data_IF_196298501524
#
_entry.id   IF_196298501524
#
_cell.length_a   1.000
_cell.length_b   1.000
_cell.length_c   1.000
_cell.angle_alpha   90.00
_cell.angle_beta   90.00
_cell.angle_gamma   90.00
#
_symmetry.space_group_name_H-M   'P 1'
#
loop_
_entity.id
_entity.type
_entity.pdbx_description
1 polymer ?
#
# COMPACT_ATOMS: atom_id res chain seq x y z
N UNK A 1 -7.19 5.67 13.46
CA UNK A 1 -6.35 4.88 13.02
C UNK A 1 -7.13 3.53 14.10
N UNK A 2 -7.30 2.25 13.47
CA UNK A 2 -7.54 0.92 14.13
C UNK A 2 -6.65 -0.10 13.60
N UNK A 3 -5.91 -0.64 14.24
CA UNK A 3 -5.72 -1.94 14.35
C UNK A 3 -6.00 -3.30 15.27
N UNK A 4 -6.52 -4.46 14.24
CA UNK A 4 -6.89 -5.26 15.16
C UNK A 4 -6.20 -6.52 14.66
N UNK A 5 -5.97 -7.48 15.59
CA UNK A 5 -5.35 -9.03 15.68
C UNK A 5 -6.36 -10.02 16.13
N UNK A 6 -6.32 -11.00 15.91
CA UNK A 6 -6.94 -12.64 15.98
C UNK A 6 -5.57 -13.31 16.97
N UNK A 7 -4.78 -12.87 17.75
CA UNK A 7 -3.54 -13.08 18.27
C UNK A 7 -3.86 -13.88 20.04
N UNK A 8 -2.94 -14.28 20.59
CA UNK A 8 -3.20 -14.11 21.98
C UNK A 8 -4.57 -13.08 22.94
N UNK A 9 -4.46 -11.99 22.38
CA UNK A 9 -4.72 -11.24 23.66
C UNK A 9 -4.12 -10.64 24.43
N UNK A 10 -4.22 -9.43 24.93
CA UNK A 10 -3.83 -9.56 26.72
C UNK A 10 -4.85 -9.66 27.55
N UNK A 11 -4.01 -10.23 28.94
CA UNK A 11 -4.39 -10.22 30.12
C UNK A 11 -4.84 -8.94 31.09
N UNK A 12 -5.94 -8.82 31.27
CA UNK A 12 -6.17 -7.84 32.16
C UNK A 12 -5.28 -7.24 33.15
N UNK A 13 -4.56 -8.21 33.23
CA UNK A 13 -3.34 -7.92 34.58
C UNK A 13 -2.20 -6.97 33.67
N UNK A 14 -2.08 -7.25 32.58
CA UNK A 14 -1.19 -6.85 31.59
C UNK A 14 -1.72 -5.56 30.91
N UNK A 15 -2.64 -5.38 30.87
CA UNK A 15 -3.30 -4.18 29.95
C UNK A 15 -3.07 -2.35 30.52
N UNK A 16 -2.21 -2.48 31.71
CA UNK A 16 -1.67 -1.30 32.41
C UNK A 16 0.02 -1.39 31.84
N UNK A 17 0.58 -2.61 32.34
CA UNK A 17 1.60 -2.83 32.02
C UNK A 17 2.23 -2.59 30.89
N UNK A 18 1.53 -2.95 29.24
CA UNK A 18 1.96 -2.83 27.94
C UNK A 18 2.61 -1.80 27.62
N UNK A 19 2.15 -0.61 28.24
CA UNK A 19 2.69 1.02 27.96
C UNK A 19 4.20 1.49 28.44
N UNK A 20 4.63 0.72 29.76
CA UNK A 20 5.94 0.67 30.19
C UNK A 20 7.21 -0.14 29.24
N UNK A 21 8.26 0.56 29.57
CA UNK A 21 9.39 -0.20 28.67
C UNK A 21 9.75 -1.32 29.80
N UNK A 22 10.25 -2.15 28.37
CA UNK A 22 11.08 -3.54 28.46
C UNK A 22 10.01 -4.71 29.42
N UNK A 23 8.41 -4.22 29.43
CA UNK A 23 7.27 -4.79 30.02
C UNK A 23 6.76 -6.17 28.58
N UNK A 24 6.57 -7.34 28.84
CA UNK A 24 6.08 -8.01 28.22
C UNK A 24 5.37 -9.10 28.95
N UNK A 25 4.25 -9.52 28.61
CA UNK A 25 3.22 -10.71 28.81
C UNK A 25 4.53 -12.09 29.09
N UNK A 26 3.82 -12.76 29.94
CA UNK A 26 4.54 -13.75 30.83
C UNK A 26 3.53 -15.20 30.38
N UNK A 27 3.57 -15.82 28.98
CA UNK A 27 2.62 -16.52 28.97
C UNK A 27 3.10 -18.00 29.61
N UNK A 28 2.13 -18.85 30.28
CA UNK A 28 2.35 -19.77 30.74
C UNK A 28 3.14 -21.22 30.43
N UNK A 29 3.16 -21.01 29.12
CA UNK A 29 4.37 -22.13 28.44
C UNK A 29 5.48 -21.70 28.13
N UNK A 30 6.36 -20.56 28.93
CA UNK A 30 7.45 -20.15 29.00
C UNK A 30 7.94 -19.61 27.37
N UNK A 31 7.25 -19.61 26.29
CA UNK A 31 7.69 -18.87 25.06
C UNK A 31 7.52 -17.42 24.86
N UNK A 32 8.81 -16.81 25.40
CA UNK A 32 9.07 -15.52 24.52
C UNK A 32 8.97 -15.75 23.34
N UNK A 33 7.47 -14.23 22.89
CA UNK A 33 7.93 -14.34 21.61
C UNK A 33 8.93 -12.64 21.46
N UNK A 34 9.87 -12.59 20.84
CA UNK A 34 11.08 -12.03 20.86
C UNK A 34 10.56 -10.53 20.52
N UNK A 35 10.72 -9.73 21.63
CA UNK A 35 10.61 -8.75 21.22
C UNK A 35 11.08 -7.69 22.25
N UNK A 36 11.59 -6.22 22.36
CA UNK A 36 12.04 -5.40 23.26
C UNK A 36 11.46 -5.00 24.41
N UNK A 37 9.95 -4.51 24.25
CA UNK A 37 8.91 -4.27 24.74
C UNK A 37 9.11 -2.74 25.09
N UNK A 38 9.56 -2.37 23.91
CA UNK A 38 10.08 -1.06 23.34
C UNK A 38 8.85 -0.57 22.61
N UNK A 39 8.39 -1.03 21.76
CA UNK A 39 7.47 -0.74 21.11
C UNK A 39 6.06 -0.46 21.22
N UNK A 40 5.23 -0.67 22.15
CA UNK A 40 4.23 0.03 22.12
C UNK A 40 4.34 1.28 23.26
N UNK A 41 5.39 1.42 24.66
CA UNK A 41 5.98 2.36 24.98
C UNK A 41 6.13 3.77 23.75
N UNK A 42 7.12 3.44 22.84
CA UNK A 42 7.50 4.26 21.98
C UNK A 42 6.03 5.04 21.34
N UNK A 43 5.19 4.17 20.86
CA UNK A 43 3.99 4.59 19.85
C UNK A 43 3.27 5.16 20.80
N UNK A 44 3.06 5.14 21.82
CA UNK A 44 2.15 6.09 22.68
C UNK A 44 3.12 7.42 23.29
N UNK A 45 4.18 7.50 23.30
CA UNK A 45 5.18 8.77 23.39
C UNK A 45 5.04 9.67 22.03
N UNK A 46 4.98 8.82 20.88
CA UNK A 46 4.82 9.24 19.66
C UNK A 46 3.74 10.09 19.24
N UNK A 47 2.41 9.34 19.57
CA UNK A 47 1.22 10.08 19.40
C UNK A 47 0.84 10.97 20.60
N UNK A 48 1.11 10.81 21.91
CA UNK A 48 1.04 11.89 22.88
C UNK A 48 1.70 13.14 22.53
N UNK A 49 2.94 13.11 21.53
CA UNK A 49 3.44 14.03 21.31
C UNK A 49 2.87 14.91 19.83
N UNK A 50 2.00 14.05 19.39
CA UNK A 50 1.39 14.51 17.68
C UNK A 50 0.04 15.17 18.87
N UNK A 51 -0.12 14.66 19.84
CA UNK A 51 -1.09 15.48 20.72
C UNK A 51 -2.66 14.56 20.37
N UNK A 52 -2.24 13.61 20.14
CA UNK A 52 -3.33 12.28 20.11
C UNK A 52 -3.97 11.70 21.52
N UNK A 53 -4.06 10.29 21.11
CA UNK A 53 -4.37 9.26 22.68
C UNK A 53 -4.63 7.90 21.41
N UNK A 54 -4.16 7.23 22.16
CA UNK A 54 -3.93 5.70 22.17
C UNK A 54 -4.78 4.99 23.32
N UNK A 55 -5.79 4.08 23.09
CA UNK A 55 -6.50 2.93 23.49
C UNK A 55 -6.30 1.61 22.91
N UNK A 56 -6.12 0.44 23.86
CA UNK A 56 -6.39 -0.50 23.38
C UNK A 56 -7.61 -1.30 24.53
N UNK A 57 -8.73 -1.72 23.31
CA UNK A 57 -8.81 -3.55 24.02
C UNK A 57 -9.11 -4.84 23.69
N UNK A 58 -8.54 -5.06 24.73
CA UNK A 58 -8.46 -7.09 24.10
C UNK A 58 -9.01 -7.99 24.92
N UNK A 59 -8.74 -8.93 24.10
CA UNK A 59 -9.47 -10.33 25.33
C UNK A 59 -8.55 -11.40 25.22
N UNK A 60 -8.35 -11.74 26.17
CA UNK A 60 -7.25 -12.94 26.07
C UNK A 60 -7.54 -14.19 25.65
N UNK A 61 -6.62 -15.24 24.34
CA UNK A 61 -7.22 -16.02 23.43
C UNK A 61 -7.88 -15.36 22.73
N UNK A 62 -8.06 -14.21 22.50
CA UNK A 62 -9.09 -13.23 21.01
C UNK A 62 -8.32 -12.85 20.52
N UNK A 63 -7.93 -11.80 20.92
CA UNK A 63 -7.03 -10.88 20.45
C UNK A 63 -7.26 -9.41 20.94
N UNK A 64 -6.72 -8.54 20.21
CA UNK A 64 -6.29 -7.49 20.21
C UNK A 64 -7.02 -5.78 19.51
N UNK A 65 -7.36 -4.91 19.95
CA UNK A 65 -7.84 -3.89 18.81
C UNK A 65 -7.01 -2.45 19.49
N UNK A 66 -5.92 -1.68 19.35
CA UNK A 66 -5.66 -0.59 19.47
C UNK A 66 -6.42 0.50 18.47
N UNK A 67 -6.89 1.52 19.05
CA UNK A 67 -7.08 2.43 18.56
C UNK A 67 -6.26 4.11 18.77
N UNK A 68 -6.29 4.28 17.51
CA UNK A 68 -5.12 5.17 17.93
C UNK A 68 -5.66 7.09 16.99
N UNK A 69 -6.24 7.88 17.34
CA UNK A 69 -6.94 9.24 17.76
C UNK A 69 -5.64 10.45 17.24
N UNK A 70 -5.62 10.93 16.48
CA UNK A 70 -4.63 12.07 15.67
C UNK A 70 -4.87 13.41 15.97
N UNK A 71 -5.05 14.66 16.13
CA UNK A 71 -5.33 15.80 15.53
C UNK A 71 -4.80 16.04 14.81
N UNK A 72 -5.14 16.25 13.69
CA UNK A 72 -4.35 17.28 12.27
C UNK A 72 -5.24 18.32 11.75
N UNK A 73 -4.24 19.39 11.38
CA UNK A 73 -4.99 20.51 10.95
C UNK A 73 -5.37 20.55 9.54
N UNK A 74 -6.47 20.54 9.47
CA UNK A 74 -6.75 20.37 7.88
C UNK A 74 -6.30 21.71 7.06
N UNK A 75 -4.76 21.03 6.71
CA UNK A 75 -4.11 22.26 5.84
C UNK A 75 -4.57 22.29 4.47
N UNK A 76 -4.83 23.92 3.74
CA UNK A 76 -5.38 24.33 2.81
C UNK A 76 -5.14 23.49 1.67
N UNK A 77 -6.09 22.92 1.14
CA UNK A 77 -5.85 22.18 0.02
C UNK A 77 -5.70 22.87 -1.05
N UNK A 78 -4.23 22.30 -1.42
CA UNK A 78 -3.49 22.87 -2.13
C UNK A 78 -4.43 22.51 -3.76
N UNK A 79 -5.15 23.04 -4.07
CA UNK A 79 -6.10 22.74 -5.78
C UNK A 79 -5.13 22.34 -6.16
N UNK A 80 -4.48 21.58 -6.63
CA UNK A 80 -3.45 20.68 -7.37
C UNK A 80 -4.61 20.87 -9.10
N UNK A 81 -4.39 21.84 -9.84
CA UNK A 81 -5.09 22.06 -10.95
C UNK A 81 -5.47 20.98 -11.77
N UNK A 82 -6.70 19.95 -11.47
CA UNK A 82 -7.13 19.04 -11.77
C UNK A 82 -7.31 18.92 -13.17
N UNK A 83 -6.86 19.74 -13.93
CA UNK A 83 -7.37 19.80 -15.37
C UNK A 83 -6.35 19.64 -16.57
N UNK A 84 -4.58 19.29 -16.22
CA UNK A 84 -3.73 19.40 -16.87
C UNK A 84 -3.74 17.54 -16.84
N UNK A 85 -4.41 16.75 -16.64
CA UNK A 85 -4.03 15.50 -16.45
C UNK A 85 -5.42 14.97 -17.46
N UNK A 86 -6.38 15.34 -17.37
CA UNK A 86 -7.55 14.87 -17.92
C UNK A 86 -7.31 14.20 -19.49
N UNK A 87 -6.69 14.53 -20.13
CA UNK A 87 -6.59 13.89 -21.42
C UNK A 87 -5.74 12.62 -21.16
N UNK A 88 -4.67 12.13 -20.28
CA UNK A 88 -3.87 11.42 -20.08
C UNK A 88 -5.00 9.92 -20.06
N UNK A 89 -4.31 8.66 -20.30
CA UNK A 89 -5.38 7.39 -20.35
C UNK A 89 -3.71 6.48 -20.00
N UNK A 90 -3.51 5.49 -19.08
CA UNK A 90 -2.74 5.14 -18.35
C UNK A 90 -3.41 3.93 -18.51
N UNK A 91 -2.44 2.78 -18.71
CA UNK A 91 -2.56 1.26 -18.02
C UNK A 91 -1.52 0.44 -16.95
N UNK A 92 -2.28 -0.37 -16.04
CA UNK A 92 -1.78 -0.48 -14.90
C UNK A 92 -1.11 -1.94 -14.76
N UNK A 93 -0.06 -2.44 -14.68
CA UNK A 93 0.07 -3.47 -14.37
C UNK A 93 0.80 -4.07 -13.02
N UNK A 94 0.31 -5.07 -12.54
CA UNK A 94 0.94 -5.00 -11.36
C UNK A 94 -0.06 -6.58 -11.18
N UNK A 95 0.53 -7.62 -10.37
CA UNK A 95 0.11 -8.80 -10.13
C UNK A 95 0.03 -8.88 -8.14
N UNK A 96 0.30 -7.74 -7.84
CA UNK A 96 -0.11 -7.58 -6.48
C UNK A 96 -1.62 -6.48 -6.52
N UNK A 97 -2.95 -7.12 -6.20
CA UNK A 97 -4.06 -6.13 -5.60
C UNK A 97 -4.24 -5.34 -4.95
N UNK A 98 -3.35 -5.04 -4.06
CA UNK A 98 -3.32 -4.23 -2.78
C UNK A 98 -2.82 -2.99 -4.14
N UNK A 99 -1.45 -3.27 -4.18
CA UNK A 99 -0.81 -2.21 -4.97
C UNK A 99 -1.38 -1.63 -6.14
N UNK A 100 -1.93 -2.09 -7.20
CA UNK A 100 -3.20 -2.02 -7.81
C UNK A 100 -4.18 -0.97 -7.37
N UNK A 101 -4.72 -1.41 -6.64
CA UNK A 101 -5.91 -0.83 -6.11
C UNK A 101 -5.03 0.48 -5.11
N UNK A 102 -4.37 0.80 -4.61
CA UNK A 102 -3.67 1.57 -4.54
C UNK A 102 -3.53 2.75 -5.31
N UNK A 103 -2.84 2.41 -6.74
CA UNK A 103 -2.75 3.36 -7.72
C UNK A 103 -3.78 3.58 -8.66
N UNK A 104 -4.72 2.63 -8.94
CA UNK A 104 -6.38 2.90 -9.36
C UNK A 104 -6.98 4.05 -8.38
N UNK A 105 -6.96 3.79 -7.18
CA UNK A 105 -7.48 5.06 -6.11
C UNK A 105 -6.65 6.36 -6.13
N UNK A 106 -5.22 6.00 -6.70
CA UNK A 106 -4.64 7.72 -7.30
C UNK A 106 -4.62 8.13 -8.15
N UNK A 107 -4.98 7.50 -8.94
CA UNK A 107 -5.51 7.81 -10.43
C UNK A 107 -7.15 8.62 -10.47
N UNK A 108 -7.65 7.50 -9.85
CA UNK A 108 -9.17 8.14 -9.80
C UNK A 108 -9.13 9.51 -9.26
N UNK A 109 -8.35 9.85 -8.19
CA UNK A 109 -8.31 11.25 -7.34
C UNK A 109 -7.52 12.28 -7.96
N UNK A 110 -6.97 12.10 -8.96
CA UNK A 110 -5.84 13.19 -10.23
C UNK A 110 -7.45 13.24 -11.29
N UNK A 111 -8.13 12.37 -11.33
CA UNK A 111 -8.75 12.30 -12.84
C UNK A 111 -8.39 11.71 -14.13
N UNK A 112 -7.53 11.24 -13.73
CA UNK A 112 -7.27 10.58 -15.10
C UNK A 112 -7.38 9.23 -15.06
N UNK A 113 -7.97 8.97 -16.53
CA UNK A 113 -8.30 7.65 -16.81
C UNK A 113 -7.77 6.63 -17.20
N UNK A 114 -8.09 5.71 -16.31
CA UNK A 114 -7.16 4.03 -16.73
C UNK A 114 -7.82 3.09 -16.41
N UNK A 115 -6.82 2.15 -17.19
CA UNK A 115 -7.53 0.18 -17.34
C UNK A 115 -6.17 -0.56 -16.44
N UNK A 116 -6.69 -1.40 -16.34
CA UNK A 116 -5.43 -2.63 -15.16
C UNK A 116 -5.20 -3.62 -15.72
N UNK A 117 -4.72 -4.70 -15.46
CA UNK A 117 -4.57 -6.30 -15.33
C UNK A 117 -3.99 -6.88 -14.89
N UNK A 118 -3.75 -8.01 -14.31
CA UNK A 118 -3.01 -8.41 -12.98
C UNK A 118 -2.27 -9.47 -13.83
N UNK A 119 -3.37 -10.18 -15.24
CA UNK A 119 -2.85 -11.04 -16.01
C UNK A 119 -2.22 -10.22 -17.27
N UNK A 120 -0.52 -10.15 -17.16
CA UNK A 120 0.42 -10.42 -18.27
C UNK A 120 -0.11 -10.36 -19.63
N UNK A 121 -0.86 -11.76 -19.72
CA UNK A 121 -0.80 -12.31 -21.26
C UNK A 121 -1.60 -11.97 -22.33
N UNK A 122 -2.77 -11.08 -21.69
CA UNK A 122 -3.53 -10.00 -22.42
C UNK A 122 -3.12 -8.63 -22.76
N UNK A 123 -2.04 -8.49 -21.68
CA UNK A 123 -1.85 -6.77 -21.78
C UNK A 123 -1.17 -6.70 -23.52
N UNK A 124 -0.57 -7.18 -23.93
CA UNK A 124 -0.11 -6.73 -25.46
C UNK A 124 -1.25 -6.51 -26.20
N UNK A 125 -1.88 -7.56 -26.01
CA UNK A 125 -3.15 -7.59 -27.51
C UNK A 125 -3.82 -6.52 -27.05
N UNK A 126 -4.09 -6.17 -25.38
CA UNK A 126 -5.23 -4.91 -25.15
C UNK A 126 -4.98 -3.70 -25.69
N UNK A 127 -3.57 -3.73 -25.32
CA UNK A 127 -2.52 -2.38 -26.06
C UNK A 127 -2.69 -1.83 -27.78
N UNK A 128 -2.27 -3.16 -27.98
CA UNK A 128 -2.45 -3.08 -29.50
C UNK A 128 -3.86 -2.80 -30.20
N UNK A 129 -5.02 -3.33 -28.99
CA UNK A 129 -6.19 -3.33 -30.17
C UNK A 129 -6.99 -1.99 -29.25
N UNK A 130 -6.39 -1.09 -28.64
CA UNK A 130 -6.35 0.13 -28.33
C UNK A 130 -5.47 1.33 -28.81
N UNK A 131 -4.33 1.01 -29.55
CA UNK A 131 -4.06 1.95 -30.01
C UNK A 131 -4.13 1.75 -31.83
N UNK A 132 -4.90 0.72 -32.34
CA UNK A 132 -5.72 0.60 -33.35
C UNK A 132 -7.17 1.15 -33.49
N UNK A 133 -7.48 1.28 -32.63
CA UNK A 133 -8.44 2.20 -32.57
C UNK A 133 -8.60 3.52 -31.86
N UNK A 134 -7.22 4.01 -31.63
CA UNK A 134 -7.29 5.22 -31.67
C UNK A 134 -7.25 5.76 -30.45
N UNK A 135 -7.17 5.18 -29.36
CA UNK A 135 -7.28 5.17 -28.12
C UNK A 135 -6.61 4.69 -26.97
N UNK A 136 -5.42 4.69 -27.82
CA UNK A 136 -3.91 4.48 -26.93
C UNK A 136 -3.97 5.11 -26.15
N UNK A 137 -2.75 4.38 -25.09
CA UNK A 137 -2.73 4.76 -23.86
C UNK A 137 -0.95 5.85 -23.79
N UNK A 138 -1.27 6.44 -23.35
CA UNK A 138 -0.15 7.58 -22.90
C UNK A 138 1.06 6.69 -22.37
N UNK A 139 0.46 6.31 -21.00
CA UNK A 139 1.81 5.73 -20.30
C UNK A 139 1.46 4.29 -19.67
N UNK A 140 2.23 3.71 -19.48
CA UNK A 140 2.16 2.03 -19.09
C UNK A 140 3.02 1.92 -17.79
N UNK A 141 2.48 1.93 -16.66
CA UNK A 141 3.18 1.51 -15.18
C UNK A 141 3.13 -0.50 -15.36
N UNK A 142 4.26 -0.88 -15.02
CA UNK A 142 4.77 -1.91 -15.07
C UNK A 142 5.38 -2.23 -13.67
N UNK A 143 5.08 -3.32 -13.23
CA UNK A 143 6.02 -3.69 -11.94
C UNK A 143 6.46 -4.55 -12.23
N UNK A 144 8.05 -4.04 -12.13
CA UNK A 144 9.02 -4.54 -12.66
C UNK A 144 9.30 -6.69 -12.37
N UNK A 145 8.86 -6.41 -10.92
CA UNK A 145 9.80 -7.64 -10.02
C UNK A 145 8.60 -8.35 -10.08
N UNK A 146 7.64 -8.85 -11.32
CA UNK A 146 6.68 -9.73 -11.58
C UNK A 146 7.33 -11.60 -11.12
N UNK A 147 6.33 -12.39 -11.11
CA UNK A 147 6.97 -13.59 -10.79
C UNK A 147 7.65 -14.02 -12.38
N UNK A 148 8.40 -15.23 -11.90
CA UNK A 148 9.19 -15.71 -13.08
C UNK A 148 9.78 -14.34 -14.69
N UNK A 149 10.22 -13.38 -13.85
CA UNK A 149 10.66 -11.89 -14.47
C UNK A 149 9.90 -11.84 -15.70
N UNK A 150 8.43 -11.90 -15.77
CA UNK A 150 7.17 -11.74 -16.65
C UNK A 150 7.52 -9.76 -16.87
N UNK A 151 7.85 -8.85 -15.68
CA UNK A 151 7.62 -7.68 -16.38
C UNK A 151 8.51 -7.23 -16.92
N UNK A 152 10.01 -7.92 -17.17
CA UNK A 152 11.12 -7.75 -18.01
C UNK A 152 10.12 -7.91 -19.56
N UNK A 153 10.42 -9.08 -19.65
CA UNK A 153 9.32 -9.81 -21.11
C UNK A 153 8.71 -8.53 -21.59
N UNK A 154 7.71 -8.82 -20.91
CA UNK A 154 6.84 -7.57 -20.80
C UNK A 154 7.22 -6.62 -21.99
N UNK A 155 7.72 -5.75 -20.74
CA UNK A 155 8.80 -4.22 -21.26
C UNK A 155 9.33 -4.66 -22.44
N UNK A 156 9.77 -5.51 -22.80
CA UNK A 156 10.71 -5.86 -24.00
C UNK A 156 10.11 -6.26 -25.36
N UNK A 157 8.70 -6.67 -25.17
CA UNK A 157 7.69 -7.28 -26.28
C UNK A 157 7.06 -6.01 -26.33
N UNK A 158 6.39 -4.77 -25.41
CA UNK A 158 5.75 -3.70 -25.64
C UNK A 158 6.70 -2.45 -25.99
N UNK A 159 7.93 -3.20 -26.37
CA UNK A 159 9.06 -2.18 -26.87
C UNK A 159 9.44 -2.61 -28.50
N UNK A 160 9.08 -3.52 -28.67
CA UNK A 160 9.28 -4.09 -30.19
C UNK A 160 8.23 -3.17 -30.98
N UNK A 161 6.76 -3.01 -30.65
CA UNK A 161 5.83 -2.85 -30.78
C UNK A 161 5.49 -1.00 -30.44
N UNK A 162 5.72 -0.02 -29.86
CA UNK A 162 5.58 1.17 -29.08
C UNK A 162 6.39 1.56 -29.41
N UNK A 163 7.06 2.53 -29.96
CA UNK A 163 7.93 3.47 -29.65
C UNK A 163 7.97 4.41 -28.39
N UNK A 164 9.19 4.85 -27.94
CA UNK A 164 9.16 6.19 -26.84
C UNK A 164 7.97 6.89 -26.66
N UNK A 165 7.70 7.65 -27.96
CA UNK A 165 6.54 8.47 -28.34
C UNK A 165 5.36 8.28 -28.23
N UNK A 166 5.13 7.28 -28.91
CA UNK A 166 3.76 6.64 -28.70
C UNK A 166 3.36 6.15 -27.43
N UNK A 167 4.07 5.24 -26.43
CA UNK A 167 3.71 4.59 -25.36
C UNK A 167 4.81 5.06 -24.22
N UNK A 168 4.80 5.57 -23.41
CA UNK A 168 5.64 6.10 -21.96
C UNK A 168 5.36 4.55 -21.12
N UNK A 169 6.69 3.80 -20.86
CA UNK A 169 6.47 2.84 -20.09
C UNK A 169 7.68 3.29 -18.66
N UNK A 170 6.77 3.13 -16.99
CA UNK A 170 7.25 3.42 -16.40
C UNK A 170 7.49 1.67 -15.44
N UNK A 171 8.30 1.82 -15.02
CA UNK A 171 8.99 0.11 -14.27
C UNK A 171 8.73 0.75 -12.73
N UNK A 172 8.06 0.28 -12.00
CA UNK A 172 8.21 0.23 -10.28
C UNK A 172 8.88 -1.27 -10.02
N UNK A 173 9.89 -1.17 -9.05
CA UNK A 173 10.12 -2.25 -8.35
C UNK A 173 9.82 -1.92 -6.30
N UNK A 174 9.84 -2.86 -5.54
CA UNK A 174 9.98 -2.61 -4.26
C UNK A 174 11.41 -3.30 -3.84
N UNK A 175 12.72 -2.16 -3.75
CA UNK A 175 13.75 -3.01 -2.89
C UNK A 175 13.55 -3.20 -1.86
N UNK A 176 13.23 -4.16 -1.81
CA UNK A 176 13.61 -5.46 -0.49
C UNK A 176 15.22 -5.86 0.13
N UNK A 177 15.66 -4.77 0.46
CA UNK A 177 16.97 -5.20 0.98
C UNK A 177 16.79 -6.02 2.11
#
# INVERSE_FOLDING_TARGET
ITVRDTGCGISDKSLDKIWQPFEQEQHENGKYYGGSGLGLPITKSIVEQMHGTINVASEYNVGSKFIVDIPFEIGKSVVREKRKFRSLKVFLVNNDEIALHYMMSTLTRLGIRYDSSTDGKEIIRILKEAYERGEGYDICFVYWQMPEGYGKKLVREMRKIFDRDTLKIVTSSYDTE
#
